data_IF_408822983992
#
_entry.id   IF_408822983992
#
_cell.length_a   1.000
_cell.length_b   1.000
_cell.length_c   1.000
_cell.angle_alpha   90.00
_cell.angle_beta   90.00
_cell.angle_gamma   90.00
#
_symmetry.space_group_name_H-M   'P 1'
#
loop_
_entity.id
_entity.type
_entity.pdbx_description
1 polymer ?
#
# COMPACT_ATOMS: atom_id res chain seq x y z
N UNK A 1 0.03 8.72 -10.68
CA UNK A 1 0.15 7.65 -11.59
C UNK A 1 0.35 6.12 -10.15
N UNK A 2 -0.76 5.29 -9.65
CA UNK A 2 -0.74 4.41 -8.73
C UNK A 2 -0.63 2.74 -9.02
N UNK A 3 0.09 1.94 -9.03
CA UNK A 3 -0.31 0.34 -9.08
C UNK A 3 -0.74 -0.38 -8.12
N UNK A 4 -1.76 -0.67 -8.21
CA UNK A 4 -2.25 -1.98 -7.34
C UNK A 4 -2.69 -3.97 -7.73
N UNK A 5 -3.04 -4.23 -6.58
CA UNK A 5 -3.88 -5.64 -6.71
C UNK A 5 -4.90 -6.02 -5.58
N UNK A 6 -6.04 -6.36 -6.03
CA UNK A 6 -6.94 -6.33 -4.60
C UNK A 6 -6.49 -7.84 -3.76
N UNK A 7 -5.37 -8.58 -4.93
CA UNK A 7 -5.27 -9.98 -4.27
C UNK A 7 -3.61 -10.03 -4.23
N UNK A 8 -3.15 -10.84 -3.70
CA UNK A 8 -1.83 -11.24 -4.17
C UNK A 8 -1.34 -12.01 -5.06
N UNK A 9 -2.59 -13.10 -5.71
CA UNK A 9 -2.36 -13.46 -6.63
C UNK A 9 -2.18 -13.29 -7.67
N UNK A 10 -1.17 -13.76 -8.76
CA UNK A 10 -0.40 -13.15 -9.72
C UNK A 10 -1.83 -13.34 -11.11
N UNK A 11 -2.48 -14.08 -10.58
CA UNK A 11 -4.00 -14.33 -11.43
C UNK A 11 -4.74 -13.46 -11.70
N UNK A 12 -4.69 -12.21 -10.48
CA UNK A 12 -5.84 -11.08 -11.22
C UNK A 12 -5.17 -10.22 -11.70
N UNK A 13 -5.63 -9.25 -12.83
CA UNK A 13 -5.32 -8.90 -13.64
C UNK A 13 -4.89 -6.90 -12.96
N UNK A 14 -3.51 -7.01 -13.15
CA UNK A 14 -3.15 -5.48 -12.05
C UNK A 14 -4.05 -4.78 -12.37
N UNK A 15 -4.32 -3.22 -11.71
CA UNK A 15 -4.77 -2.23 -11.58
C UNK A 15 -3.84 -0.93 -12.00
N UNK A 16 -3.91 0.22 -12.25
CA UNK A 16 -3.49 0.97 -12.66
C UNK A 16 -4.17 2.04 -12.48
N UNK A 17 -3.90 3.51 -11.88
CA UNK A 17 -5.24 4.27 -11.78
C UNK A 17 -3.84 5.87 -11.64
N UNK A 18 -4.93 7.16 -12.22
CA UNK A 18 -4.53 8.04 -12.45
C UNK A 18 -5.80 9.29 -12.64
N UNK A 19 -5.93 10.05 -11.78
CA UNK A 19 -6.59 11.01 -11.31
C UNK A 19 -8.03 10.65 -10.94
N UNK A 20 -9.23 10.21 -11.59
CA UNK A 20 -10.25 9.90 -11.44
C UNK A 20 -10.43 8.43 -11.76
N UNK A 21 -9.97 7.99 -12.87
CA UNK A 21 -9.83 6.56 -13.33
C UNK A 21 -8.94 5.62 -13.02
N UNK A 22 -9.52 4.53 -12.91
CA UNK A 22 -8.53 3.30 -13.39
C UNK A 22 -8.65 2.49 -14.54
N UNK A 23 -7.71 1.27 -14.87
CA UNK A 23 -7.78 0.57 -15.95
C UNK A 23 -6.95 -0.71 -15.36
N UNK A 24 -7.96 -1.69 -15.81
CA UNK A 24 -7.00 -2.93 -15.35
C UNK A 24 -6.43 -3.92 -16.49
N UNK A 25 -5.42 -4.27 -16.45
CA UNK A 25 -4.68 -5.24 -17.12
C UNK A 25 -4.73 -6.13 -17.98
N UNK A 26 -5.28 -7.16 -19.18
CA UNK A 26 -5.64 -8.07 -19.31
C UNK A 26 -4.56 -9.17 -19.69
N UNK A 27 -4.57 -10.00 -19.68
CA UNK A 27 -3.37 -11.55 -19.55
C UNK A 27 -2.21 -10.90 -20.74
N UNK A 28 -2.68 -10.29 -21.52
CA UNK A 28 -1.66 -9.63 -22.72
C UNK A 28 -1.49 -7.95 -22.53
N UNK A 29 -1.33 -7.98 -21.33
CA UNK A 29 -1.15 -6.23 -20.59
C UNK A 29 -1.88 -4.91 -21.65
N UNK A 30 -3.02 -5.35 -21.94
CA UNK A 30 -3.53 -4.41 -22.64
C UNK A 30 -4.66 -3.70 -21.81
N UNK A 31 -4.80 -2.41 -21.87
CA UNK A 31 -5.41 -1.97 -20.58
C UNK A 31 -7.07 -2.21 -20.91
N UNK A 32 -8.05 -2.36 -20.39
CA UNK A 32 -9.59 -2.39 -20.33
C UNK A 32 -9.86 -0.65 -20.53
N UNK A 33 -10.99 -0.40 -21.27
CA UNK A 33 -11.68 0.95 -20.83
C UNK A 33 -11.42 1.73 -19.66
N UNK A 34 -11.86 2.75 -19.48
CA UNK A 34 -10.98 3.68 -18.18
C UNK A 34 -12.00 2.99 -17.55
N UNK A 35 -12.03 3.54 -16.17
CA UNK A 35 -13.43 3.18 -15.28
C UNK A 35 -13.20 4.30 -14.12
N UNK A 36 -14.40 4.64 -13.48
CA UNK A 36 -14.60 5.95 -12.75
C UNK A 36 -14.20 5.24 -11.40
N UNK A 37 -12.89 5.85 -10.45
CA UNK A 37 -12.72 5.21 -9.07
C UNK A 37 -13.99 5.31 -8.34
N UNK A 38 -14.86 6.07 -8.28
CA UNK A 38 -15.75 6.10 -7.40
C UNK A 38 -17.28 5.73 -7.70
N UNK A 39 -17.33 5.16 -9.05
CA UNK A 39 -18.32 4.36 -9.16
C UNK A 39 -18.19 3.26 -9.16
N UNK A 40 -17.15 2.21 -9.36
CA UNK A 40 -16.77 1.11 -9.15
C UNK A 40 -16.48 0.77 -7.61
N UNK A 41 -15.59 1.36 -6.89
CA UNK A 41 -15.28 1.15 -5.16
C UNK A 41 -16.44 2.12 -4.06
N UNK A 42 -16.60 3.29 -4.43
CA UNK A 42 -17.63 4.30 -3.57
C UNK A 42 -16.40 5.38 -3.04
N UNK A 43 -15.17 4.85 -3.70
CA UNK A 43 -13.73 5.83 -2.99
C UNK A 43 -13.94 7.36 -3.72
N UNK A 44 -13.69 8.52 -2.66
CA UNK A 44 -13.66 10.15 -2.96
C UNK A 44 -12.59 9.91 -4.22
N UNK A 45 -12.35 10.74 -5.35
CA UNK A 45 -11.32 10.44 -6.63
C UNK A 45 -11.00 11.77 -6.93
N UNK A 46 -9.56 12.73 -6.95
CA UNK A 46 -8.78 12.06 -6.95
C UNK A 46 -8.31 11.24 -5.93
N UNK A 47 -7.92 9.73 -5.44
CA UNK A 47 -6.78 9.31 -4.56
C UNK A 47 -5.39 9.55 -4.47
N UNK A 48 -4.86 9.99 -3.00
CA UNK A 48 -3.97 10.67 -3.04
C UNK A 48 -2.82 9.58 -2.73
N UNK A 49 -2.91 7.90 -2.68
CA UNK A 49 -2.14 6.35 -2.82
C UNK A 49 -3.16 5.40 -2.57
N UNK A 50 -2.69 4.42 -3.01
CA UNK A 50 -2.83 3.40 -3.05
C UNK A 50 -1.38 2.34 -2.56
N UNK A 51 -1.99 1.25 -1.88
CA UNK A 51 -1.08 0.06 -1.69
C UNK A 51 -1.88 -1.43 -1.35
N UNK A 52 -1.06 -2.39 -1.89
CA UNK A 52 -1.85 -3.41 -1.56
C UNK A 52 -0.66 -4.52 -0.44
N UNK A 53 -0.87 -4.69 0.76
CA UNK A 53 -0.21 -5.28 1.84
C UNK A 53 0.73 -6.46 0.88
N UNK A 54 2.01 -6.49 0.92
CA UNK A 54 2.85 -7.73 0.68
C UNK A 54 2.72 -8.72 1.61
N UNK A 55 1.73 -9.51 1.48
CA UNK A 55 1.66 -10.36 2.47
C UNK A 55 0.58 -11.24 2.02
N UNK A 56 0.25 -12.40 2.65
CA UNK A 56 -1.04 -13.15 2.31
C UNK A 56 -2.24 -13.46 2.24
N UNK A 57 -2.96 -12.34 3.10
CA UNK A 57 -3.73 -11.32 2.94
C UNK A 57 -4.62 -10.54 2.01
N UNK A 58 -3.25 -9.96 1.67
CA UNK A 58 -3.36 -8.90 0.27
C UNK A 58 -4.34 -8.20 0.50
N UNK A 59 -4.62 -7.38 1.52
CA UNK A 59 -5.26 -6.45 1.94
C UNK A 59 -5.20 -4.92 1.30
N UNK A 60 -5.76 -4.34 0.59
CA UNK A 60 -5.25 -3.53 -0.58
C UNK A 60 -6.30 -2.36 0.46
N UNK A 61 -5.30 -0.68 0.48
CA UNK A 61 -5.69 -0.04 1.23
C UNK A 61 -5.34 1.41 0.45
N UNK A 62 -6.58 2.16 0.30
CA UNK A 62 -7.00 3.37 -0.32
C UNK A 62 -6.42 4.69 0.67
N UNK A 63 -6.45 5.27 0.44
CA UNK A 63 -5.57 7.15 1.08
C UNK A 63 -6.22 7.88 0.19
N UNK A 64 -7.16 8.78 0.77
CA UNK A 64 -7.64 10.24 0.64
C UNK A 64 -8.08 11.19 1.85
N UNK A 65 -7.28 12.40 1.84
CA UNK A 65 -7.40 13.69 2.48
C UNK A 65 -6.84 12.56 3.93
N UNK A 66 -7.80 12.48 4.85
CA UNK A 66 -7.59 12.00 6.55
C UNK A 66 -7.86 10.70 6.57
N UNK A 67 -8.45 10.16 5.75
CA UNK A 67 -9.17 8.66 5.50
C UNK A 67 -8.20 8.28 4.41
N UNK A 68 -8.71 6.60 5.11
CA UNK A 68 -7.91 5.22 4.57
C UNK A 68 -9.23 4.38 4.25
N UNK A 69 -9.55 3.73 3.54
CA UNK A 69 -10.35 2.34 2.98
C UNK A 69 -9.48 1.33 3.12
N UNK A 70 -10.02 0.37 3.05
CA UNK A 70 -9.17 -1.08 3.59
C UNK A 70 -10.35 -2.07 2.36
N UNK A 71 -9.53 -3.23 2.11
CA UNK A 71 -10.24 -4.12 0.80
C UNK A 71 -9.75 -5.16 0.74
N UNK A 72 -10.96 -6.43 0.94
CA UNK A 72 -10.30 -7.62 0.62
C UNK A 72 -11.12 -8.22 -0.95
N UNK A 73 -10.55 -8.94 -1.64
CA UNK A 73 -10.22 -9.33 -2.89
C UNK A 73 -11.73 -8.31 -3.64
N UNK A 74 -11.21 -6.83 -3.63
CA UNK A 74 -12.13 -6.42 -4.57
C UNK A 74 -13.53 -5.52 -3.66
N UNK A 75 -13.93 -6.47 -2.48
CA UNK A 75 -14.69 -5.85 -1.66
C UNK A 75 -14.03 -5.24 -0.07
N UNK A 76 -14.97 -3.73 -0.40
CA UNK A 76 -14.51 -3.00 0.67
C UNK A 76 -14.94 -3.57 2.49
N UNK A 77 -14.15 -3.55 3.12
CA UNK A 77 -14.50 -4.13 4.39
C UNK A 77 -15.65 -3.35 5.24
N UNK A 78 -16.15 -3.79 5.94
CA UNK A 78 -16.86 -3.14 6.75
C UNK A 78 -16.74 -1.99 7.57
N UNK A 79 -17.12 -1.13 7.80
CA UNK A 79 -16.60 -0.02 9.44
C UNK A 79 -15.72 0.81 8.50
N UNK A 80 -15.38 0.55 6.97
CA UNK A 80 -14.34 1.87 6.77
C UNK A 80 -15.37 2.69 6.04
N UNK A 81 -15.13 4.02 5.65
CA UNK A 81 -13.52 4.41 5.95
C UNK A 81 -13.30 4.44 7.08
N UNK A 82 -12.41 4.81 7.73
CA UNK A 82 -11.37 5.32 8.67
C UNK A 82 -10.82 6.54 8.91
N UNK A 83 -10.41 7.39 9.94
CA UNK A 83 -9.09 8.48 10.00
C UNK A 83 -8.18 7.62 10.04
N UNK A 84 -6.74 8.14 9.38
CA UNK A 84 -5.80 7.62 9.48
C UNK A 84 -5.02 7.61 10.71
N UNK A 85 -5.28 8.59 11.42
CA UNK A 85 -4.64 8.76 12.86
C UNK A 85 -5.57 7.45 13.75
N UNK A 86 -6.06 6.97 13.30
CA UNK A 86 -6.32 5.89 14.06
C UNK A 86 -6.07 4.29 13.61
N UNK A 87 -5.68 3.91 12.44
CA UNK A 87 -5.06 2.76 11.74
C UNK A 87 -3.05 3.08 11.62
N UNK A 88 -2.62 4.06 11.46
CA UNK A 88 -1.28 4.70 11.36
C UNK A 88 -0.92 5.63 12.10
N UNK A 89 -1.52 5.69 12.71
CA UNK A 89 -0.95 7.48 13.86
C UNK A 89 -0.84 8.59 12.40
N UNK A 90 0.05 9.62 12.93
CA UNK A 90 0.05 11.18 12.60
C UNK A 90 0.29 10.84 11.19
N UNK A 91 0.57 10.48 9.77
CA UNK A 91 1.66 10.79 8.97
C UNK A 91 1.50 11.81 8.18
N UNK A 92 0.72 12.45 8.31
CA UNK A 92 0.58 13.90 7.56
C UNK A 92 0.21 13.36 5.67
N UNK A 93 0.42 14.67 5.19
CA UNK A 93 -0.02 14.71 3.40
C UNK A 93 0.91 13.16 2.33
N UNK A 94 0.32 12.43 2.15
CA UNK A 94 0.56 11.12 1.69
C UNK A 94 0.85 11.08 0.72
N UNK A 95 2.12 11.17 -0.71
CA UNK A 95 2.31 11.20 -1.78
C UNK A 95 2.31 9.69 -2.44
N UNK A 96 3.28 8.85 -2.05
CA UNK A 96 3.55 7.12 -1.83
C UNK A 96 3.21 6.37 -0.91
N UNK A 97 3.05 4.89 -0.95
CA UNK A 97 3.09 4.20 -0.28
C UNK A 97 4.05 3.15 -0.80
N UNK A 98 5.25 2.75 -0.11
CA UNK A 98 6.04 1.50 -0.52
C UNK A 98 5.64 0.47 0.25
N UNK A 99 4.82 -0.96 0.45
CA UNK A 99 4.85 -2.32 1.17
C UNK A 99 5.68 -2.57 0.76
N UNK A 100 6.19 -3.78 2.06
CA UNK A 100 7.74 -4.17 2.13
C UNK A 100 7.20 -5.35 2.82
N UNK A 101 7.45 -6.73 2.33
CA UNK A 101 6.94 -8.02 2.99
C UNK A 101 7.88 -8.04 4.42
N UNK A 102 7.78 -8.71 5.29
CA UNK A 102 8.39 -9.54 6.59
C UNK A 102 9.69 -10.65 4.97
N UNK A 103 10.62 -10.12 5.39
CA UNK A 103 11.76 -11.13 4.72
C UNK A 103 12.82 -11.32 5.84
N UNK A 104 13.31 -12.89 6.44
CA UNK A 104 14.23 -13.05 7.42
C UNK A 104 14.17 -12.30 8.93
N UNK A 105 15.03 -11.32 9.11
CA UNK A 105 14.88 -11.03 10.77
C UNK A 105 13.74 -9.32 10.32
N UNK A 106 13.86 -9.05 9.07
CA UNK A 106 13.37 -7.89 8.68
C UNK A 106 11.64 -8.08 8.80
N UNK A 107 10.69 -7.11 10.06
CA UNK A 107 9.36 -7.20 10.03
C UNK A 107 8.96 -6.30 8.72
N UNK A 108 7.58 -7.05 8.33
CA UNK A 108 6.04 -6.37 7.33
C UNK A 108 6.78 -5.01 7.67
N UNK A 109 6.14 -3.90 7.08
CA UNK A 109 6.44 -2.23 6.79
C UNK A 109 5.97 -1.89 5.78
N UNK A 110 5.26 -0.45 5.46
CA UNK A 110 5.00 0.26 4.99
C UNK A 110 5.95 1.69 5.00
N UNK A 111 6.26 1.72 4.43
CA UNK A 111 7.48 3.33 3.77
C UNK A 111 6.39 4.32 2.87
N UNK A 112 5.93 5.12 4.22
CA UNK A 112 4.76 6.27 3.50
C UNK A 112 5.83 7.88 3.16
N UNK A 113 5.64 7.69 2.05
CA UNK A 113 6.10 9.49 1.39
C UNK A 113 5.35 10.03 1.67
N UNK A 114 5.70 11.67 2.08
CA UNK A 114 5.26 12.66 2.48
C UNK A 114 5.87 13.97 1.45
N UNK A 115 4.76 14.88 1.25
CA UNK A 115 4.86 16.02 0.72
C UNK A 115 5.95 16.89 1.49
N UNK A 116 6.73 17.17 0.51
CA UNK A 116 8.07 17.98 1.54
C UNK A 116 9.27 17.03 1.37
N UNK A 117 9.21 15.74 0.97
CA UNK A 117 10.13 14.93 0.99
C UNK A 117 10.60 14.88 2.09
N UNK A 118 9.54 13.89 3.10
CA UNK A 118 9.89 13.24 4.38
C UNK A 118 8.99 11.61 4.41
N UNK A 119 9.56 11.23 4.81
CA UNK A 119 8.94 9.11 4.67
C UNK A 119 9.23 8.93 5.97
N UNK A 120 8.13 8.44 6.66
CA UNK A 120 7.80 7.66 7.43
C UNK A 120 7.46 6.29 7.37
N UNK A 121 8.25 5.32 8.57
CA UNK A 121 8.11 4.02 8.14
C UNK A 121 7.02 3.39 9.35
N UNK A 122 6.30 2.72 8.91
CA UNK A 122 5.00 2.12 10.07
C UNK A 122 5.34 -0.12 9.85
N UNK A 123 5.99 0.05 10.98
CA UNK A 123 6.31 -1.65 11.07
C UNK A 123 5.11 -2.27 11.91
N UNK A 124 4.40 -3.39 10.81
CA UNK A 124 3.66 -3.95 11.48
C UNK A 124 3.71 -4.82 12.25
N UNK A 125 3.04 -4.92 13.44
CA UNK A 125 3.07 -5.69 14.77
C UNK A 125 2.77 -7.53 14.59
N UNK A 126 1.66 -7.06 13.68
CA UNK A 126 1.22 -8.83 13.92
C UNK A 126 0.79 -8.54 11.82
N UNK A 127 2.19 -9.74 12.01
CA UNK A 127 2.23 -10.28 10.39
C UNK A 127 1.17 -11.34 10.10
N UNK A 128 0.29 -12.13 9.68
CA UNK A 128 -0.55 -12.80 9.51
C UNK A 128 0.15 -13.90 8.87
N UNK A 129 0.64 -15.19 9.81
CA UNK A 129 0.78 -16.39 9.25
C UNK A 129 0.44 -16.86 8.38
N UNK A 130 0.61 -17.73 7.06
CA UNK A 130 -0.17 -18.04 6.00
C UNK A 130 -0.11 -19.68 5.80
N UNK A 131 0.28 -20.28 6.61
CA UNK A 131 -0.03 -21.97 6.29
C UNK A 131 -0.93 -21.83 5.25
N UNK A 132 -0.57 -22.83 4.54
CA UNK A 132 -1.76 -23.38 3.62
C UNK A 132 -2.68 -23.58 4.59
N UNK A 133 -4.32 -22.65 3.82
CA UNK A 133 -5.62 -22.90 4.46
C UNK A 133 -5.51 -23.63 4.96
N UNK A 134 -5.92 -23.51 6.64
CA UNK A 134 -6.84 -24.46 7.39
C UNK A 134 -8.09 -23.75 7.23
N UNK A 135 -9.07 -23.96 7.09
CA UNK A 135 -10.77 -24.35 7.14
C UNK A 135 -10.96 -24.13 8.89
N UNK A 136 -11.16 -22.92 9.55
CA UNK A 136 -11.94 -23.33 11.21
C UNK A 136 -12.33 -21.42 11.14
N UNK A 137 -13.51 -21.70 11.91
CA UNK A 137 -14.56 -20.04 11.45
C UNK A 137 -13.99 -19.19 12.41
N UNK A 138 -14.18 -17.65 11.62
CA UNK A 138 -14.43 -16.79 12.20
C UNK A 138 -14.40 -16.52 13.76
N UNK A 139 -13.52 -16.43 14.56
CA UNK A 139 -13.51 -15.53 15.85
C UNK A 139 -12.80 -14.38 15.89
N UNK A 140 -14.03 -13.25 15.91
CA UNK A 140 -13.59 -12.07 15.82
C UNK A 140 -12.77 -11.32 16.85
N UNK A 141 -11.75 -11.34 17.44
CA UNK A 141 -11.10 -10.76 18.04
C UNK A 141 -10.84 -9.09 18.25
N UNK A 142 -11.96 -8.26 18.89
CA UNK A 142 -12.15 -6.97 18.76
C UNK A 142 -10.99 -6.23 19.52
N UNK A 143 -9.82 -6.08 18.95
CA UNK A 143 -8.36 -5.82 20.30
C UNK A 143 -8.59 -4.48 19.89
N UNK A 144 -8.49 -3.77 20.88
CA UNK A 144 -9.12 -1.73 20.74
C UNK A 144 -7.97 -1.05 20.13
N UNK A 145 -7.53 -0.54 19.14
CA UNK A 145 -6.71 0.22 18.08
C UNK A 145 -6.31 1.09 18.38
N UNK A 146 -6.55 1.63 19.48
CA UNK A 146 -6.08 3.23 19.97
C UNK A 146 -4.74 3.26 20.06
N UNK A 147 -4.04 1.66 20.82
CA UNK A 147 -2.65 2.01 21.25
C UNK A 147 -1.15 1.50 20.77
N UNK A 148 -1.81 0.72 19.65
CA UNK A 148 -1.08 0.26 18.48
C UNK A 148 -0.43 0.95 17.75
N UNK A 149 -0.84 1.99 16.79
CA UNK A 149 -0.28 2.53 15.44
C UNK A 149 1.04 3.11 16.06
N UNK A 150 0.86 4.25 17.28
CA UNK A 150 1.71 4.98 17.53
C UNK A 150 3.20 3.97 17.96
N UNK A 151 2.97 3.28 18.25
CA UNK A 151 4.04 1.99 18.61
C UNK A 151 4.95 1.72 17.55
N UNK A 152 4.04 1.09 16.38
CA UNK A 152 4.36 0.68 15.34
C UNK A 152 5.01 1.97 13.77
N UNK A 153 4.98 3.63 14.20
CA UNK A 153 4.70 4.48 13.24
C UNK A 153 6.91 4.69 13.68
N UNK A 154 7.58 4.62 12.96
CA UNK A 154 8.76 5.35 13.09
C UNK A 154 8.62 6.73 13.18
N UNK A 155 10.13 7.18 13.07
CA UNK A 155 10.60 8.48 13.40
C UNK A 155 10.40 9.16 11.93
N UNK A 156 10.49 10.62 11.65
CA UNK A 156 10.55 11.07 10.40
C UNK A 156 11.85 11.09 9.92
N UNK A 157 11.91 10.75 8.91
CA UNK A 157 12.73 10.27 7.67
C UNK A 157 12.95 11.62 6.94
N UNK A 158 13.90 12.35 7.03
CA UNK A 158 14.56 13.17 6.06
C UNK A 158 15.24 12.65 4.53
N UNK A 159 14.27 12.78 3.81
CA UNK A 159 14.63 12.01 2.45
C UNK A 159 16.47 12.08 2.05
N UNK A 160 16.38 13.42 1.62
CA UNK A 160 17.38 13.85 0.97
C UNK A 160 18.62 14.11 1.84
N UNK A 161 18.52 14.08 3.64
CA UNK A 161 19.40 13.65 4.23
C UNK A 161 19.93 12.57 5.04
N UNK A 162 19.11 11.66 4.44
CA UNK A 162 19.18 10.12 5.00
C UNK A 162 19.17 8.79 3.77
N UNK A 163 18.99 9.68 2.49
CA UNK A 163 19.09 8.68 1.76
C UNK A 163 19.71 9.00 0.58
N UNK A 164 21.31 9.36 0.27
CA UNK A 164 21.87 10.07 -0.76
C UNK A 164 21.65 9.11 -1.84
N UNK A 165 21.03 10.52 -3.06
CA UNK A 165 20.64 9.57 -4.55
C UNK A 165 19.42 9.51 -4.57
N UNK A 166 18.86 9.02 -3.59
CA UNK A 166 17.22 8.88 -3.44
C UNK A 166 16.19 10.51 -3.95
N UNK A 167 15.37 9.99 -5.06
CA UNK A 167 14.83 10.87 -5.40
C UNK A 167 13.91 11.94 -3.90
N UNK A 168 13.92 13.14 -3.87
CA UNK A 168 13.63 14.02 -2.60
C UNK A 168 11.85 14.22 -2.39
N UNK A 169 11.42 13.86 -3.98
CA UNK A 169 9.70 13.73 -4.16
C UNK A 169 9.41 12.86 -5.15
N UNK A 170 8.92 11.67 -3.88
CA UNK A 170 8.45 10.20 -4.37
C UNK A 170 6.89 10.72 -4.89
N UNK A 171 6.47 10.38 -5.89
CA UNK A 171 5.11 11.03 -6.57
C UNK A 171 4.06 9.91 -6.48
N UNK A 172 5.02 8.06 -7.02
CA UNK A 172 4.11 7.08 -6.83
C UNK A 172 5.33 5.93 -6.24
N UNK A 173 4.47 4.45 -5.69
CA UNK A 173 5.83 3.74 -5.35
C UNK A 173 5.15 2.33 -5.51
N UNK A 174 5.87 1.40 -5.70
CA UNK A 174 5.12 0.40 -6.35
C UNK A 174 5.99 -1.15 -5.76
N UNK A 175 5.17 -1.99 -5.45
CA UNK A 175 5.90 -3.30 -4.94
C UNK A 175 5.59 -4.43 -5.34
N UNK A 176 5.95 -4.71 -6.83
CA UNK A 176 6.22 -5.82 -7.56
C UNK A 176 6.42 -7.15 -7.56
N UNK A 177 5.08 -8.40 -7.21
CA UNK A 177 5.66 -9.87 -6.83
C UNK A 177 7.00 -10.38 -7.99
N UNK A 178 7.75 -10.69 -7.72
CA UNK A 178 8.89 -11.35 -8.59
C UNK A 178 9.65 -12.61 -7.87
N UNK A 179 10.06 -13.35 -8.79
CA UNK A 179 10.86 -14.81 -8.40
C UNK A 179 12.22 -14.22 -7.77
N UNK A 180 12.71 -13.22 -7.27
CA UNK A 180 13.83 -13.03 -6.44
C UNK A 180 13.54 -13.22 -4.85
N UNK A 181 14.64 -13.51 -4.16
CA UNK A 181 14.59 -14.26 -3.03
C UNK A 181 14.01 -13.45 -1.86
N UNK A 182 13.58 -12.05 -1.57
CA UNK A 182 12.69 -11.31 -1.53
C UNK A 182 11.47 -11.55 -1.54
N UNK A 183 10.93 -12.15 -2.84
CA UNK A 183 9.49 -12.40 -3.30
C UNK A 183 8.84 -10.92 -4.10
N UNK A 184 9.35 -9.65 -4.14
CA UNK A 184 9.24 -8.57 -4.85
C UNK A 184 10.24 -7.72 -5.29
N UNK A 185 10.45 -6.91 -6.19
CA UNK A 185 10.81 -5.91 -6.66
C UNK A 185 10.33 -4.73 -6.31
N UNK A 186 11.10 -3.62 -5.71
CA UNK A 186 10.23 -1.84 -5.86
C UNK A 186 10.89 -0.95 -6.43
N UNK A 187 9.94 -0.36 -7.16
CA UNK A 187 9.74 0.58 -8.14
C UNK A 187 9.07 2.16 -7.01
N UNK A 188 10.35 2.86 -7.74
CA UNK A 188 9.87 4.34 -7.19
C UNK A 188 9.79 5.22 -7.93
N UNK A 189 8.60 6.29 -8.43
CA UNK A 189 8.48 7.02 -9.04
C UNK A 189 8.73 8.68 -8.71
N UNK A 190 8.87 9.60 -9.44
CA UNK A 190 9.73 10.74 -8.94
C UNK A 190 9.01 11.36 -9.75
N UNK A 191 8.24 12.46 -10.28
CA UNK A 191 8.04 12.90 -11.29
C UNK A 191 7.85 12.39 -12.76
N UNK A 192 9.11 12.48 -13.68
CA UNK A 192 9.95 11.97 -14.80
C UNK A 192 10.42 10.54 -14.74
N UNK A 193 10.73 10.47 -13.68
CA UNK A 193 11.96 9.17 -13.16
C UNK A 193 11.70 8.31 -12.52
N UNK A 194 12.18 7.12 -12.76
CA UNK A 194 11.70 5.73 -12.18
C UNK A 194 12.99 4.92 -12.03
N UNK A 195 13.16 4.69 -10.14
CA UNK A 195 14.53 4.20 -9.89
C UNK A 195 13.86 3.13 -9.10
N UNK A 196 14.74 2.06 -9.34
CA UNK A 196 14.30 0.46 -8.58
C UNK A 196 15.42 0.17 -7.19
N UNK A 197 14.39 -0.11 -6.48
CA UNK A 197 15.13 0.40 -4.97
C UNK A 197 15.07 -1.45 -4.41
N UNK A 198 16.53 -1.62 -3.95
CA UNK A 198 17.09 -2.68 -3.59
C UNK A 198 16.82 -2.24 -1.60
N UNK A 199 16.23 -3.10 -1.10
CA UNK A 199 15.86 -3.28 0.35
C UNK A 199 16.69 -4.13 1.17
#
# INVERSE_FOLDING_TARGET
>A
MHYFRFTNETALPPIFSVGHYFWTLDRHRNPDPPRLITQVWGIPSPIDTVYTRCNCQGKTYFFKGKNYWRFENGAMDPGFPKPISQGFGQIGHITAALSIPAYRSRKESVIFFRRGGLAQKYTYQVTPDCGRKLRIPVITLRLRARRQAAVALEQVINISRSWRGFPSQVTSAVSVPSRVKEGYKYYVFSQSELLTVKL
#
